data_IF_983746789693
#
_entry.id   IF_983746789693
#
_cell.length_a   1.000
_cell.length_b   1.000
_cell.length_c   1.000
_cell.angle_alpha   90.00
_cell.angle_beta   90.00
_cell.angle_gamma   90.00
#
_symmetry.space_group_name_H-M   'P 1'
#
loop_
_entity.id
_entity.type
_entity.pdbx_description
1 polymer ?
#
# COMPACT_ATOMS: atom_id res chain seq x y z
N UNK A 1 -47.45 -10.71 -21.89
CA UNK A 1 -46.64 -9.66 -21.41
C UNK A 1 -45.29 -10.49 -20.71
N UNK A 2 -44.59 -10.37 -22.29
CA UNK A 2 -43.12 -11.27 -21.64
C UNK A 2 -42.36 -10.53 -20.22
N UNK A 3 -41.65 -12.02 -19.57
CA UNK A 3 -40.53 -11.37 -18.66
C UNK A 3 -39.15 -11.20 -19.03
N UNK A 4 -39.15 -10.15 -18.81
CA UNK A 4 -37.90 -9.46 -18.48
C UNK A 4 -37.23 -10.33 -17.54
N UNK A 5 -36.36 -11.33 -18.14
CA UNK A 5 -35.34 -12.22 -17.30
C UNK A 5 -34.25 -11.08 -17.42
N UNK A 6 -33.96 -10.83 -15.86
CA UNK A 6 -32.49 -9.57 -15.76
C UNK A 6 -31.53 -11.00 -16.10
N UNK A 7 -30.55 -10.88 -16.76
CA UNK A 7 -29.15 -11.38 -17.22
C UNK A 7 -28.32 -11.45 -15.64
N UNK A 8 -28.54 -12.94 -15.45
CA UNK A 8 -27.74 -13.22 -13.95
C UNK A 8 -26.41 -13.56 -15.25
N UNK A 9 -25.70 -12.03 -14.68
CA UNK A 9 -24.25 -12.03 -15.05
C UNK A 9 -23.26 -12.49 -13.71
N UNK A 10 -23.07 -14.25 -14.11
CA UNK A 10 -22.00 -14.64 -13.54
C UNK A 10 -20.73 -14.27 -14.42
N UNK A 11 -19.57 -14.03 -13.42
CA UNK A 11 -18.54 -13.38 -14.26
C UNK A 11 -17.72 -14.91 -15.04
N UNK A 12 -17.41 -14.25 -16.56
CA UNK A 12 -17.72 -15.70 -16.90
C UNK A 12 -16.47 -14.86 -18.22
N UNK A 13 -15.77 -16.37 -18.72
CA UNK A 13 -14.57 -15.83 -19.22
C UNK A 13 -14.94 -15.22 -20.72
N UNK A 14 -14.16 -13.83 -21.07
CA UNK A 14 -14.52 -13.61 -22.07
C UNK A 14 -15.99 -11.87 -22.07
N UNK A 15 -16.72 -11.61 -21.02
CA UNK A 15 -17.27 -10.86 -20.41
C UNK A 15 -16.57 -9.32 -19.14
N UNK A 16 -17.31 -8.34 -19.97
CA UNK A 16 -16.17 -6.95 -19.15
C UNK A 16 -17.00 -7.50 -18.18
N UNK A 17 -16.33 -7.08 -16.99
CA UNK A 17 -17.18 -6.70 -15.40
C UNK A 17 -17.74 -5.37 -15.98
N UNK A 18 -19.12 -5.13 -16.04
CA UNK A 18 -20.19 -4.83 -16.17
C UNK A 18 -20.16 -3.14 -15.16
N UNK A 19 -20.11 -3.92 -13.51
CA UNK A 19 -20.27 -3.02 -12.46
C UNK A 19 -18.92 -2.45 -11.78
N UNK A 20 -19.05 -1.14 -12.13
CA UNK A 20 -18.12 -0.25 -11.79
C UNK A 20 -18.20 -0.21 -10.24
N UNK A 21 -19.23 1.26 -10.35
CA UNK A 21 -19.28 1.77 -8.42
C UNK A 21 -20.75 1.25 -8.27
N UNK A 22 -21.29 0.43 -8.90
CA UNK A 22 -22.72 0.17 -8.14
C UNK A 22 -22.42 -0.62 -7.19
N UNK A 23 -23.78 -0.84 -6.20
CA UNK A 23 -24.18 -1.39 -5.07
C UNK A 23 -23.98 -2.99 -5.46
N UNK A 24 -23.25 -4.10 -5.15
CA UNK A 24 -23.75 -5.22 -5.07
C UNK A 24 -25.30 -5.84 -4.68
N UNK A 25 -26.00 -5.91 -5.54
CA UNK A 25 -27.32 -6.40 -4.73
C UNK A 25 -27.16 -7.91 -4.37
N UNK A 26 -28.30 -7.79 -3.15
CA UNK A 26 -28.16 -8.90 -1.79
C UNK A 26 -28.18 -10.52 -2.04
N UNK A 27 -28.94 -10.64 -3.74
CA UNK A 27 -28.98 -12.26 -3.87
C UNK A 27 -27.43 -12.53 -5.14
N UNK A 28 -27.00 -11.49 -5.49
CA UNK A 28 -25.15 -11.99 -5.92
C UNK A 28 -24.28 -11.89 -4.62
N UNK A 29 -24.47 -11.39 -3.75
CA UNK A 29 -23.55 -11.60 -2.50
C UNK A 29 -23.20 -13.21 -2.08
N UNK A 30 -21.77 -13.51 -2.11
CA UNK A 30 -21.77 -14.77 -2.16
C UNK A 30 -20.14 -14.92 -1.08
N UNK A 31 -19.43 -15.60 -0.72
CA UNK A 31 -18.46 -16.01 -0.17
C UNK A 31 -18.42 -16.48 1.39
N UNK A 32 -16.95 -16.47 2.24
CA UNK A 32 -16.51 -16.07 3.97
C UNK A 32 -15.85 -15.31 3.76
N UNK A 33 -16.11 -14.91 5.25
CA UNK A 33 -15.03 -13.68 5.39
C UNK A 33 -13.49 -14.04 5.66
N UNK A 34 -13.45 -15.69 5.67
CA UNK A 34 -11.64 -15.65 5.69
C UNK A 34 -11.69 -16.15 4.17
N UNK A 35 -12.54 -16.36 3.27
CA UNK A 35 -11.47 -15.86 2.04
C UNK A 35 -11.12 -15.01 2.01
N UNK A 36 -11.45 -13.31 2.09
CA UNK A 36 -11.06 -12.45 2.27
C UNK A 36 -9.08 -12.63 3.20
N UNK A 37 -9.35 -13.64 4.21
CA UNK A 37 -7.55 -13.34 4.67
C UNK A 37 -6.36 -13.97 3.24
N UNK A 38 -6.89 -15.02 1.91
CA UNK A 38 -6.19 -15.34 1.56
C UNK A 38 -5.71 -13.97 0.14
N UNK A 39 -7.09 -13.23 0.12
CA UNK A 39 -7.02 -12.42 -0.71
C UNK A 39 -6.09 -11.21 -0.50
N UNK A 40 -6.09 -10.74 1.18
CA UNK A 40 -5.04 -10.07 1.49
C UNK A 40 -3.73 -10.86 1.38
N UNK A 41 -4.04 -11.91 1.75
CA UNK A 41 -2.32 -12.54 2.05
C UNK A 41 -1.58 -12.51 0.24
N UNK A 42 -2.05 -12.40 -0.63
CA UNK A 42 -2.16 -12.28 -2.02
C UNK A 42 -1.76 -11.11 -2.49
N UNK A 43 -2.47 -9.82 -1.51
CA UNK A 43 -1.68 -8.53 -2.07
C UNK A 43 -0.63 -8.06 -1.22
N UNK A 44 0.06 -9.03 -0.22
CA UNK A 44 0.93 -8.35 0.22
C UNK A 44 2.37 -9.96 0.44
N UNK A 45 1.61 -10.70 -0.07
CA UNK A 45 3.06 -11.87 -0.77
C UNK A 45 3.39 -11.04 -2.00
N UNK A 46 4.20 -10.53 -2.14
CA UNK A 46 4.81 -9.39 -2.78
C UNK A 46 6.62 -8.85 -2.19
N UNK A 47 7.25 -8.25 -3.46
CA UNK A 47 8.47 -7.92 -3.27
C UNK A 47 8.17 -6.89 -2.29
N UNK A 48 7.66 -5.42 -2.31
CA UNK A 48 7.10 -4.53 -1.67
C UNK A 48 6.95 -4.79 0.01
N UNK A 49 6.33 -5.70 0.52
CA UNK A 49 6.67 -6.23 1.93
C UNK A 49 8.37 -6.66 2.34
N UNK A 50 8.86 -7.28 1.36
CA UNK A 50 9.88 -7.81 1.72
C UNK A 50 10.81 -6.41 2.09
N UNK A 51 10.93 -5.44 0.71
CA UNK A 51 11.73 -4.19 0.53
C UNK A 51 11.68 -3.18 1.65
N UNK A 52 9.99 -3.24 2.03
CA UNK A 52 9.63 -2.11 3.32
C UNK A 52 10.51 -2.56 4.32
N UNK A 53 10.84 -4.03 5.17
CA UNK A 53 11.13 -4.17 6.48
C UNK A 53 12.74 -3.76 5.86
N UNK A 54 13.52 -4.65 4.86
CA UNK A 54 14.51 -4.41 4.69
C UNK A 54 14.93 -3.18 4.93
N UNK A 55 14.28 -2.21 4.52
CA UNK A 55 14.89 -0.47 5.38
C UNK A 55 15.07 -0.51 6.69
N UNK A 56 14.52 -0.82 7.23
CA UNK A 56 15.06 -1.19 8.69
C UNK A 56 15.97 -1.27 9.21
N UNK A 57 16.94 -1.99 8.73
CA UNK A 57 17.78 -2.74 9.06
C UNK A 57 18.96 -2.21 8.14
N UNK A 58 18.91 -1.33 7.06
CA UNK A 58 19.79 -1.10 5.97
C UNK A 58 20.04 0.60 6.03
N UNK A 59 18.86 1.28 6.19
CA UNK A 59 18.83 2.95 6.45
C UNK A 59 18.63 3.36 7.43
N UNK A 60 18.08 2.50 8.50
CA UNK A 60 17.24 2.96 10.13
C UNK A 60 18.36 2.43 11.08
N UNK A 61 18.58 1.52 10.62
CA UNK A 61 19.98 0.93 11.32
C UNK A 61 19.25 0.11 12.78
N UNK A 62 18.28 -0.27 12.48
CA UNK A 62 17.80 -1.20 13.22
C UNK A 62 18.51 -2.80 13.40
N UNK A 63 18.40 -3.35 14.56
CA UNK A 63 18.77 -4.26 14.73
C UNK A 63 17.53 -5.92 14.20
N UNK A 64 17.87 -6.84 13.68
CA UNK A 64 16.94 -7.90 12.88
C UNK A 64 15.48 -8.13 13.71
N UNK A 65 15.93 -8.29 15.10
CA UNK A 65 14.87 -8.10 16.34
C UNK A 65 13.97 -7.13 16.41
N UNK A 66 14.72 -6.18 16.85
CA UNK A 66 14.36 -4.69 17.10
C UNK A 66 13.43 -4.09 15.58
N UNK A 67 13.83 -4.48 14.65
CA UNK A 67 13.19 -4.32 13.17
C UNK A 67 11.93 -5.11 13.30
N UNK A 68 12.11 -6.75 13.31
CA UNK A 68 11.02 -7.53 13.51
C UNK A 68 9.56 -6.88 14.18
N UNK A 69 10.10 -6.49 15.29
CA UNK A 69 9.27 -6.31 16.44
C UNK A 69 8.23 -4.66 15.73
N UNK A 70 9.11 -3.92 15.43
CA UNK A 70 8.73 -2.63 14.96
C UNK A 70 7.73 -2.88 13.25
N UNK A 71 8.07 -3.86 12.91
CA UNK A 71 7.25 -4.52 11.31
C UNK A 71 5.87 -5.02 12.27
N UNK A 72 6.19 -5.94 13.14
CA UNK A 72 5.42 -6.12 14.05
C UNK A 72 4.20 -5.27 13.91
N UNK A 73 4.38 -4.05 15.12
CA UNK A 73 3.38 -3.20 15.52
C UNK A 73 3.08 -2.53 14.53
N UNK A 74 3.96 -1.55 13.19
CA UNK A 74 3.23 -1.17 12.23
C UNK A 74 2.08 -1.95 11.55
N UNK A 75 2.35 -2.87 10.91
CA UNK A 75 1.72 -4.16 10.36
C UNK A 75 0.30 -4.32 11.57
N UNK A 76 0.36 -4.78 12.25
CA UNK A 76 -1.04 -5.44 13.37
C UNK A 76 -1.68 -3.57 13.52
N UNK A 77 -1.19 -2.71 13.66
CA UNK A 77 -1.99 -1.76 13.84
C UNK A 77 -2.76 -1.37 12.80
N UNK A 78 -1.71 -1.19 11.63
CA UNK A 78 -2.85 -1.07 10.24
C UNK A 78 -3.81 -1.89 9.82
N UNK A 79 -3.36 -3.24 9.53
CA UNK A 79 -4.08 -4.39 9.58
C UNK A 79 -5.36 -4.06 10.30
N UNK A 80 -4.96 -4.31 11.71
CA UNK A 80 -6.72 -3.52 11.99
C UNK A 80 -7.43 -2.84 11.52
N UNK A 81 -6.74 -1.45 11.35
CA UNK A 81 -7.79 -0.77 11.02
C UNK A 81 -8.47 -0.98 9.31
N UNK A 82 -7.56 -1.73 8.51
CA UNK A 82 -7.95 -2.24 7.27
C UNK A 82 -8.92 -3.19 7.50
N UNK A 83 -9.27 -4.09 8.14
CA UNK A 83 -9.80 -5.06 9.08
C UNK A 83 -11.18 -4.34 9.17
N UNK A 84 -11.05 -3.53 10.14
CA UNK A 84 -12.44 -2.71 10.37
C UNK A 84 -13.12 -2.24 9.44
N UNK A 85 -12.32 -1.12 8.32
CA UNK A 85 -12.72 -0.35 7.63
C UNK A 85 -13.80 -1.33 6.38
N UNK A 86 -13.03 -2.97 6.13
CA UNK A 86 -13.86 -3.85 6.17
C UNK A 86 -15.15 -4.61 5.72
N UNK A 87 -15.73 -3.98 7.49
CA UNK A 87 -16.37 -4.03 7.76
C UNK A 87 -18.07 -3.31 7.23
N UNK A 88 -17.16 -1.76 6.30
CA UNK A 88 -18.12 -1.03 5.09
C UNK A 88 -18.86 -2.07 4.06
N UNK A 89 -18.14 -2.87 3.52
CA UNK A 89 -18.63 -3.91 2.23
C UNK A 89 -19.68 -4.61 2.42
N UNK A 90 -19.87 -5.31 3.22
CA UNK A 90 -21.04 -6.49 3.15
C UNK A 90 -22.16 -5.36 3.72
N UNK A 91 -21.94 -4.12 4.46
CA UNK A 91 -23.23 -3.63 4.83
C UNK A 91 -23.84 -2.76 3.52
N UNK A 92 -22.64 -2.11 2.70
CA UNK A 92 -22.88 -1.24 1.92
C UNK A 92 -23.27 -2.11 0.18
N UNK A 93 -22.83 -2.93 0.26
CA UNK A 93 -22.01 -3.52 -1.38
C UNK A 93 -21.55 -2.93 -2.23
N UNK A 94 -21.09 -1.86 -1.75
CA UNK A 94 -20.03 -0.79 -2.32
C UNK A 94 -18.93 -0.78 -2.16
N UNK A 95 -17.65 -0.06 -3.20
CA UNK A 95 -16.58 -0.02 -2.75
C UNK A 95 -16.57 0.67 -2.05
N UNK A 96 -15.13 1.45 -1.41
CA UNK A 96 -14.76 1.92 -0.04
C UNK A 96 -14.76 3.06 -0.48
N UNK A 97 -14.44 3.63 -1.53
CA UNK A 97 -14.14 4.76 -1.93
C UNK A 97 -15.34 5.65 -2.49
N UNK A 98 -16.55 4.77 -2.55
CA UNK A 98 -17.94 5.07 -2.97
C UNK A 98 -18.61 5.10 -2.07
N UNK A 99 -18.40 4.48 -0.97
CA UNK A 99 -19.00 3.90 0.75
C UNK A 99 -18.79 5.30 1.24
N UNK A 100 -17.99 6.12 1.21
CA UNK A 100 -17.51 7.29 1.80
C UNK A 100 -18.12 8.26 1.54
N UNK A 101 -18.40 9.01 0.16
CA UNK A 101 -19.83 9.84 -0.22
C UNK A 101 -20.93 10.09 0.93
N UNK A 102 -21.40 8.75 1.44
CA UNK A 102 -22.09 9.21 2.34
C UNK A 102 -21.41 9.53 3.95
N UNK A 103 -20.56 9.47 3.52
CA UNK A 103 -19.74 9.97 5.09
C UNK A 103 -19.42 11.59 4.81
N UNK A 104 -18.36 11.58 3.50
CA UNK A 104 -17.45 13.63 3.31
C UNK A 104 -18.69 14.06 2.52
N UNK A 105 -19.91 13.43 1.88
CA UNK A 105 -20.85 14.30 1.05
C UNK A 105 -20.08 13.87 -0.53
N UNK A 106 -20.73 14.32 -1.58
CA UNK A 106 -20.27 14.20 -3.07
C UNK A 106 -19.16 14.95 -2.73
N UNK A 107 -18.90 16.01 -2.72
CA UNK A 107 -17.78 17.31 -2.72
C UNK A 107 -16.77 16.69 -1.88
N UNK A 108 -16.76 16.05 -0.45
CA UNK A 108 -15.97 15.66 0.07
C UNK A 108 -15.36 14.71 0.14
N UNK A 109 -15.51 14.12 -1.14
CA UNK A 109 -15.31 12.50 -1.22
C UNK A 109 -14.35 12.74 -2.28
N UNK A 110 -14.38 13.47 -3.64
CA UNK A 110 -13.81 14.12 -4.17
C UNK A 110 -12.23 14.31 -3.83
N UNK A 111 -12.08 14.92 -2.69
CA UNK A 111 -10.48 15.21 -2.16
C UNK A 111 -9.91 13.44 -2.03
N UNK A 112 -10.93 12.38 -0.92
CA UNK A 112 -10.14 11.25 -0.86
C UNK A 112 -10.19 10.51 -2.19
N UNK A 113 -10.52 10.49 -2.87
CA UNK A 113 -10.72 10.09 -4.55
C UNK A 113 -9.31 10.63 -4.66
N UNK A 114 -9.14 12.08 -4.93
CA UNK A 114 -7.98 12.58 -5.33
C UNK A 114 -6.39 11.94 -4.92
N UNK A 115 -6.73 11.83 -3.65
CA UNK A 115 -5.98 11.17 -2.88
C UNK A 115 -5.49 9.56 -3.02
N UNK A 116 -6.65 9.03 -3.78
CA UNK A 116 -6.72 7.33 -4.10
C UNK A 116 -6.10 7.64 -5.34
N UNK A 117 -6.59 8.47 -6.41
CA UNK A 117 -5.38 8.68 -7.79
C UNK A 117 -4.49 8.78 -7.54
N UNK A 118 -3.84 9.52 -6.61
CA UNK A 118 -2.37 9.50 -5.99
C UNK A 118 -1.21 8.79 -5.84
N UNK A 119 -1.81 8.07 -4.75
CA UNK A 119 -1.92 6.53 -4.31
C UNK A 119 -1.51 5.30 -5.65
N UNK A 120 -2.60 5.35 -6.38
CA UNK A 120 -2.53 4.56 -7.76
C UNK A 120 -1.28 4.65 -8.54
N UNK A 121 -1.19 6.50 -8.59
CA UNK A 121 -0.08 6.54 -9.56
C UNK A 121 1.25 6.86 -8.84
N UNK A 122 1.23 6.58 -8.02
CA UNK A 122 2.01 6.37 -6.96
C UNK A 122 2.91 4.73 -6.93
N UNK A 123 1.70 3.91 -6.49
CA UNK A 123 1.78 2.45 -6.19
C UNK A 123 2.71 1.63 -8.18
N UNK A 124 1.84 2.64 -8.95
CA UNK A 124 2.29 2.15 -10.11
C UNK A 124 3.84 2.76 -10.68
N UNK A 125 4.57 3.70 -10.08
CA UNK A 125 5.58 4.64 -10.26
C UNK A 125 6.75 2.98 -9.69
N UNK A 126 6.41 3.03 -8.37
CA UNK A 126 7.62 1.83 -7.33
C UNK A 126 6.89 0.54 -7.87
N UNK A 127 6.56 0.14 -8.51
CA UNK A 127 6.11 -1.27 -9.12
C UNK A 127 7.01 -1.38 -10.72
N UNK A 128 6.61 -0.16 -11.13
CA UNK A 128 8.09 -0.05 -12.28
C UNK A 128 9.44 0.29 -12.16
N UNK A 129 9.56 0.36 -11.03
CA UNK A 129 10.89 0.54 -9.95
C UNK A 129 11.25 -0.77 -10.16
N UNK A 130 10.95 -1.19 -8.92
CA UNK A 130 11.21 -2.54 -8.43
C UNK A 130 11.20 -3.44 -10.06
N UNK A 131 10.45 -3.72 -10.44
CA UNK A 131 10.53 -4.63 -11.70
C UNK A 131 11.86 -4.26 -12.21
N UNK A 132 11.95 -3.27 -13.05
CA UNK A 132 13.18 -2.49 -13.51
C UNK A 132 14.52 -3.15 -12.81
N UNK A 133 14.12 -3.06 -11.64
CA UNK A 133 15.88 -3.58 -10.37
C UNK A 133 16.14 -4.51 -10.68
N UNK A 134 14.78 -5.33 -10.32
CA UNK A 134 14.75 -7.16 -10.64
C UNK A 134 15.51 -7.44 -12.20
N UNK A 135 14.57 -7.03 -12.97
CA UNK A 135 15.14 -6.92 -14.33
C UNK A 135 16.46 -6.58 -15.08
N UNK A 136 17.25 -5.46 -14.08
CA UNK A 136 18.84 -5.23 -14.42
C UNK A 136 19.24 -6.41 -13.82
N UNK A 137 18.97 -6.91 -12.61
CA UNK A 137 19.71 -8.18 -12.17
C UNK A 137 19.70 -9.45 -13.38
N UNK A 138 18.55 -9.16 -13.61
CA UNK A 138 18.72 -10.67 -14.76
C UNK A 138 20.17 -10.65 -15.88
N UNK A 139 20.26 -9.75 -16.12
CA UNK A 139 21.24 -9.04 -17.06
C UNK A 139 22.99 -8.82 -16.67
N UNK A 140 22.92 -9.27 -14.63
CA UNK A 140 24.61 -8.98 -14.36
C UNK A 140 24.03 -7.68 -13.76
N UNK A 141 23.24 -6.96 -13.41
CA UNK A 141 22.87 -5.67 -12.90
C UNK A 141 23.00 -4.82 -13.88
N UNK A 142 22.87 -3.67 -13.66
CA UNK A 142 23.46 -1.97 -14.16
C UNK A 142 23.10 -0.70 -13.95
N UNK A 143 23.97 0.12 -14.10
CA UNK A 143 23.67 1.79 -14.36
C UNK A 143 22.30 2.37 -14.33
N UNK A 144 22.24 3.23 -13.46
CA UNK A 144 20.93 4.20 -13.66
C UNK A 144 20.43 4.27 -15.24
N UNK A 145 21.17 4.16 -16.15
CA UNK A 145 20.62 4.52 -17.67
C UNK A 145 19.96 3.01 -18.23
N UNK A 146 20.33 1.85 -18.09
CA UNK A 146 19.49 0.33 -17.88
C UNK A 146 18.40 0.12 -17.42
N UNK A 147 18.23 0.70 -15.92
CA UNK A 147 17.40 0.67 -14.98
C UNK A 147 15.78 1.59 -15.60
N UNK A 148 16.70 2.86 -16.12
CA UNK A 148 15.36 3.83 -16.75
C UNK A 148 15.04 3.20 -18.18
N UNK A 149 15.99 2.30 -18.98
CA UNK A 149 15.45 1.81 -20.00
C UNK A 149 14.10 0.80 -19.93
N UNK A 150 14.34 0.06 -18.78
CA UNK A 150 13.58 -1.15 -18.14
C UNK A 150 12.41 -0.60 -17.55
N UNK A 151 12.58 0.73 -16.90
CA UNK A 151 11.36 0.93 -16.25
C UNK A 151 10.14 1.69 -17.64
N UNK A 152 10.83 2.08 -18.59
CA UNK A 152 9.90 2.53 -19.67
C UNK A 152 9.49 1.39 -20.63
N UNK A 153 10.03 0.28 -20.74
CA UNK A 153 9.53 -0.66 -21.29
C UNK A 153 8.56 -1.59 -20.22
N UNK A 154 9.06 -1.74 -19.20
CA UNK A 154 7.51 -2.33 -18.23
C UNK A 154 6.36 -1.25 -17.87
N UNK A 155 6.78 -0.11 -18.04
CA UNK A 155 5.53 0.68 -17.77
C UNK A 155 4.35 1.08 -19.06
N UNK A 156 5.52 0.54 -20.64
CA UNK A 156 4.69 0.47 -21.52
C UNK A 156 4.22 -0.87 -21.95
N UNK A 157 4.76 -1.84 -20.85
CA UNK A 157 3.61 -3.43 -21.07
C UNK A 157 2.88 -2.98 -19.99
N UNK A 158 2.75 -2.65 -19.24
CA UNK A 158 2.12 -2.54 -17.53
C UNK A 158 0.69 -2.20 -18.31
N UNK A 159 1.13 -0.66 -18.97
CA UNK A 159 -0.36 -0.01 -19.61
C UNK A 159 -1.21 -1.26 -20.45
N UNK A 160 -0.29 -1.76 -21.68
CA UNK A 160 -0.83 -2.71 -22.66
C UNK A 160 -1.53 -3.76 -22.14
N UNK A 161 -1.15 -4.12 -20.99
CA UNK A 161 -1.60 -5.31 -20.14
C UNK A 161 -2.95 -4.44 -19.32
N UNK A 162 -2.78 -3.71 -18.77
CA UNK A 162 -3.93 -2.41 -18.63
C UNK A 162 -5.24 -2.56 -19.67
N UNK A 163 -4.55 -2.22 -20.27
CA UNK A 163 -5.62 -2.06 -21.80
C UNK A 163 -5.96 -2.91 -22.02
N UNK A 164 -5.54 -4.34 -22.28
CA UNK A 164 -5.69 -5.69 -22.95
C UNK A 164 -6.19 -7.01 -22.38
N UNK A 165 -5.59 -6.85 -20.77
CA UNK A 165 -5.57 -8.13 -20.48
C UNK A 165 -6.47 -8.55 -19.58
N UNK A 166 -7.46 -8.58 -19.98
CA UNK A 166 -9.22 -8.25 -19.02
C UNK A 166 -9.31 -9.59 -18.00
N UNK A 167 -8.72 -10.81 -18.42
CA UNK A 167 -9.24 -12.45 -17.68
C UNK A 167 -8.01 -12.82 -17.19
N UNK A 168 -6.84 -12.77 -17.34
CA UNK A 168 -5.38 -13.21 -17.00
C UNK A 168 -5.59 -13.26 -15.10
N UNK A 169 -6.10 -12.08 -15.33
CA UNK A 169 -5.31 -10.96 -13.75
C UNK A 169 -6.10 -11.82 -12.91
N UNK A 170 -7.00 -12.42 -12.28
CA UNK A 170 -7.72 -12.74 -11.43
C UNK A 170 -7.53 -14.65 -11.00
N UNK A 171 -6.94 -14.99 -12.22
CA UNK A 171 -5.55 -16.32 -12.42
C UNK A 171 -4.76 -16.02 -11.81
N UNK A 172 -3.56 -15.05 -11.68
CA UNK A 172 -2.63 -14.89 -11.62
C UNK A 172 -2.68 -14.03 -10.47
N UNK A 173 -3.16 -13.59 -10.03
CA UNK A 173 -3.71 -12.87 -8.47
C UNK A 173 -3.26 -14.38 -7.55
N UNK A 174 -4.22 -15.14 -7.77
CA UNK A 174 -4.60 -16.29 -7.05
C UNK A 174 -2.99 -17.59 -6.70
N UNK A 175 -2.22 -17.08 -8.12
CA UNK A 175 -1.82 -18.71 -8.32
C UNK A 175 0.12 -17.77 -8.21
N UNK A 176 -0.26 -16.70 -8.25
CA UNK A 176 0.78 -15.79 -8.33
C UNK A 176 1.50 -15.53 -7.39
N UNK A 177 0.59 -15.09 -6.26
CA UNK A 177 1.19 -15.31 -4.74
C UNK A 177 1.55 -16.93 -4.32
N UNK A 178 1.20 -17.44 -4.65
CA UNK A 178 1.43 -18.74 -4.00
C UNK A 178 2.97 -18.92 -4.70
N UNK A 179 3.34 -19.10 -6.01
CA UNK A 179 4.52 -18.97 -6.89
C UNK A 179 5.33 -17.84 -6.37
N UNK A 180 5.30 -16.43 -5.62
CA UNK A 180 5.86 -16.20 -4.87
C UNK A 180 6.38 -16.29 -3.76
N UNK A 181 5.85 -16.87 -3.01
CA UNK A 181 5.54 -17.57 -1.79
C UNK A 181 6.62 -18.68 -1.94
N UNK A 182 6.47 -19.32 -2.57
CA UNK A 182 7.48 -20.44 -2.92
C UNK A 182 8.81 -20.30 -3.74
N UNK A 183 8.56 -19.09 -4.66
CA UNK A 183 10.33 -18.53 -5.04
C UNK A 183 10.87 -18.08 -4.00
N UNK A 184 10.31 -17.08 -2.86
CA UNK A 184 10.56 -16.23 -1.86
C UNK A 184 11.32 -17.37 -0.54
N UNK A 185 10.09 -18.28 -0.36
CA UNK A 185 10.77 -19.38 0.72
C UNK A 185 11.47 -20.01 -0.21
N UNK A 186 11.82 -20.49 -1.35
CA UNK A 186 13.12 -21.21 -1.86
C UNK A 186 14.33 -20.02 -1.68
N UNK A 187 14.24 -19.13 -2.37
CA UNK A 187 15.39 -18.31 -2.36
C UNK A 187 16.05 -18.04 -0.45
N UNK A 188 15.00 -17.68 0.43
CA UNK A 188 15.20 -18.02 1.79
C UNK A 188 16.03 -18.99 2.60
N UNK A 189 15.38 -20.25 2.20
CA UNK A 189 15.90 -21.74 2.11
C UNK A 189 17.75 -21.54 2.05
N UNK A 190 17.92 -21.24 0.64
CA UNK A 190 19.59 -21.14 0.19
C UNK A 190 20.00 -20.12 0.64
N UNK A 191 19.38 -18.85 1.14
CA UNK A 191 20.54 -17.42 1.84
C UNK A 191 20.44 -18.01 3.38
N UNK A 192 19.55 -18.39 3.96
CA UNK A 192 19.67 -19.14 5.39
C UNK A 192 20.71 -19.35 6.28
N UNK A 193 21.55 -20.03 5.41
CA UNK A 193 23.34 -20.27 6.19
C UNK A 193 24.35 -18.96 6.34
N UNK A 194 23.68 -18.39 5.59
CA UNK A 194 24.39 -16.45 5.12
C UNK A 194 23.84 -15.54 6.39
N UNK A 195 22.75 -15.64 6.56
CA UNK A 195 21.89 -14.95 7.43
C UNK A 195 22.99 -15.07 8.99
N UNK A 196 22.85 -13.32 9.18
CA UNK A 196 23.07 -12.84 10.48
C UNK A 196 21.83 -12.51 11.75
N UNK A 197 21.42 -13.63 12.13
CA UNK A 197 20.48 -13.16 12.64
C UNK A 197 20.23 -12.35 13.99
N UNK A 198 21.64 -12.38 15.05
CA UNK A 198 22.36 -11.98 15.72
C UNK A 198 22.54 -10.19 15.69
N UNK A 199 22.62 -9.70 13.96
CA UNK A 199 22.97 -8.22 14.05
C UNK A 199 21.90 -7.09 14.63
N UNK A 200 22.65 -6.71 15.94
CA UNK A 200 21.97 -5.74 16.90
C UNK A 200 22.19 -4.66 15.93
N UNK A 201 21.53 -3.17 15.97
CA UNK A 201 21.24 -1.83 16.15
C UNK A 201 22.86 -1.50 15.35
N UNK A 202 22.63 -0.65 14.83
CA UNK A 202 23.78 0.14 14.38
C UNK A 202 23.50 1.74 15.03
N UNK A 203 22.32 2.50 14.97
CA UNK A 203 21.95 3.14 16.04
C UNK A 203 21.68 2.73 17.16
N UNK A 204 22.20 4.16 18.23
CA UNK A 204 22.27 3.76 19.74
C UNK A 204 22.03 5.20 20.28
N UNK A 205 21.70 4.85 21.63
CA UNK A 205 21.33 6.33 22.43
C UNK A 205 20.05 7.05 22.39
N UNK A 206 19.60 7.91 22.06
CA UNK A 206 18.47 8.53 22.26
C UNK A 206 18.14 8.73 20.72
N UNK A 207 18.68 8.32 19.95
CA UNK A 207 18.31 8.34 18.18
C UNK A 207 17.67 6.85 17.72
N UNK A 208 17.95 5.72 18.63
CA UNK A 208 17.29 4.28 18.32
C UNK A 208 15.73 4.49 18.41
N UNK A 209 15.09 5.36 19.65
CA UNK A 209 13.96 4.99 19.81
C UNK A 209 12.93 5.57 17.97
N UNK A 210 13.67 6.78 18.18
CA UNK A 210 13.25 7.44 16.22
C UNK A 210 13.04 6.80 15.46
N UNK A 211 14.47 6.15 15.16
CA UNK A 211 14.42 4.85 14.09
C UNK A 211 13.60 4.02 14.34
N UNK A 212 12.81 3.40 15.45
CA UNK A 212 12.14 2.36 15.88
C UNK A 212 10.73 2.83 15.29
N UNK A 213 10.12 4.11 15.62
CA UNK A 213 8.93 4.55 15.83
C UNK A 213 8.98 4.71 13.93
N UNK A 214 9.98 5.33 13.39
CA UNK A 214 10.47 5.49 11.87
C UNK A 214 10.15 3.87 11.12
N UNK A 215 10.59 3.18 11.40
CA UNK A 215 10.40 2.09 11.06
C UNK A 215 9.13 1.29 11.49
N UNK A 216 8.32 1.28 12.28
CA UNK A 216 7.13 0.97 13.03
C UNK A 216 6.07 1.56 11.53
N UNK A 217 6.48 3.12 11.51
CA UNK A 217 5.63 3.56 10.84
C UNK A 217 5.77 3.73 9.34
N UNK A 218 7.13 3.32 8.87
CA UNK A 218 7.30 2.66 7.67
C UNK A 218 6.00 1.36 6.89
N UNK A 219 6.09 0.55 8.28
CA UNK A 219 5.35 -0.75 7.69
C UNK A 219 4.13 -0.30 8.14
N UNK A 220 3.71 0.90 8.96
CA UNK A 220 2.26 0.78 9.05
C UNK A 220 1.83 2.00 7.61
N UNK A 221 2.51 2.46 7.32
CA UNK A 221 1.94 2.87 5.90
C UNK A 221 2.00 2.44 4.62
N UNK A 222 2.91 1.54 4.52
CA UNK A 222 2.70 0.41 3.25
C UNK A 222 1.22 -0.22 3.02
N UNK A 223 0.38 -0.60 4.54
CA UNK A 223 -0.48 -1.19 4.54
C UNK A 223 -1.76 -0.12 4.91
N UNK A 224 -1.80 1.34 5.15
CA UNK A 224 -2.31 2.03 5.62
C UNK A 224 -2.80 2.59 3.89
N UNK A 225 -2.10 2.29 2.92
CA UNK A 225 -2.02 2.83 1.07
C UNK A 225 -3.23 1.50 1.00
N UNK A 226 -3.68 0.78 1.35
CA UNK A 226 -4.35 0.24 1.08
C UNK A 226 -6.13 0.28 2.23
N UNK A 227 -6.21 1.34 3.03
CA UNK A 227 -7.19 1.70 3.54
C UNK A 227 -8.76 2.21 2.60
N UNK A 228 -8.27 3.04 1.12
CA UNK A 228 -9.10 2.74 0.59
C UNK A 228 -9.74 1.78 -0.22
N UNK A 229 -9.05 1.19 -0.35
CA UNK A 229 -9.35 -0.35 -0.81
C UNK A 229 -10.35 -1.47 0.02
N UNK A 230 -10.38 -0.86 1.40
CA UNK A 230 -10.87 -2.01 2.04
C UNK A 230 -11.94 -2.90 1.91
N UNK A 231 -12.59 -2.22 1.41
CA UNK A 231 -14.22 -2.49 1.07
C UNK A 231 -14.43 -2.92 -0.92
N UNK A 232 -13.54 -3.65 -1.17
CA UNK A 232 -13.64 -3.14 -2.76
C UNK A 232 -14.29 -5.03 -2.37
N UNK A 233 -13.29 -5.66 -2.19
CA UNK A 233 -13.49 -6.91 -1.96
C UNK A 233 -14.47 -7.68 -1.45
N UNK A 234 -14.38 -7.18 0.50
CA UNK A 234 -15.71 -7.35 0.93
C UNK A 234 -17.26 -7.12 0.56
N UNK A 235 -17.58 -6.07 -0.25
CA UNK A 235 -18.87 -5.46 -0.57
C UNK A 235 -19.31 -7.03 -1.21
N UNK A 236 -18.98 -8.33 -1.86
CA UNK A 236 -19.52 -9.47 -2.33
C UNK A 236 -19.76 -9.84 -1.14
N UNK A 237 -19.45 -10.24 -0.10
CA UNK A 237 -20.34 -10.58 1.28
C UNK A 237 -21.10 -10.73 1.53
N UNK A 238 -22.17 -11.68 2.14
CA UNK A 238 -23.69 -11.44 2.72
C UNK A 238 -23.59 -10.40 3.77
N UNK A 239 -24.66 -9.50 3.55
CA UNK A 239 -24.79 -8.76 4.72
C UNK A 239 -24.73 -9.16 6.54
N UNK A 240 -24.93 -10.50 6.45
CA UNK A 240 -25.11 -11.68 7.99
C UNK A 240 -23.68 -11.50 8.06
N UNK A 241 -22.49 -11.37 7.63
CA UNK A 241 -21.14 -11.58 8.01
C UNK A 241 -21.12 -11.28 9.48
N UNK A 242 -20.79 -11.75 10.43
CA UNK A 242 -19.98 -11.39 11.75
C UNK A 242 -19.25 -10.34 11.39
N UNK A 243 -19.24 -9.44 12.23
CA UNK A 243 -18.42 -8.03 11.91
C UNK A 243 -16.92 -8.40 12.20
N UNK A 244 -16.67 -8.98 13.82
CA UNK A 244 -15.78 -9.43 13.83
C UNK A 244 -14.71 -10.87 13.39
N UNK A 245 -15.57 -11.23 12.35
CA UNK A 245 -14.90 -12.02 11.37
C UNK A 245 -14.30 -11.51 10.16
N UNK A 246 -15.08 -10.29 9.76
CA UNK A 246 -15.07 -9.24 8.87
C UNK A 246 -13.33 -8.92 9.06
N UNK A 247 -13.44 -8.42 10.25
CA UNK A 247 -12.28 -7.20 10.97
C UNK A 247 -11.05 -8.66 11.16
N UNK A 248 -11.22 -9.87 11.00
CA UNK A 248 -10.42 -10.51 11.63
C UNK A 248 -9.43 -11.05 10.59
N UNK A 249 -10.40 -11.49 9.38
CA UNK A 249 -9.85 -12.54 8.50
C UNK A 249 -8.84 -11.41 7.68
N UNK A 250 -9.32 -10.53 6.67
CA UNK A 250 -8.58 -9.53 6.30
C UNK A 250 -7.35 -9.26 7.13
N UNK A 251 -6.95 -8.34 8.17
CA UNK A 251 -5.89 -8.48 9.10
C UNK A 251 -5.04 -9.48 9.41
N UNK A 252 -5.38 -10.69 9.71
CA UNK A 252 -4.43 -11.83 9.75
C UNK A 252 -3.87 -12.11 8.17
N UNK A 253 -4.93 -11.99 7.17
CA UNK A 253 -3.97 -12.00 5.75
C UNK A 253 -3.06 -11.13 5.34
N UNK A 254 -2.90 -9.95 6.32
CA UNK A 254 -1.56 -8.58 5.93
C UNK A 254 -1.18 -9.56 6.39
N UNK A 255 -0.78 -9.60 8.11
CA UNK A 255 -0.46 -9.51 9.29
C UNK A 255 0.89 -10.78 8.68
N UNK A 256 0.29 -11.73 8.49
CA UNK A 256 1.24 -13.25 8.34
C UNK A 256 2.11 -13.25 7.19
N UNK A 257 1.94 -12.18 5.48
CA UNK A 257 2.35 -12.22 5.00
C UNK A 257 3.68 -11.50 5.06
N UNK A 258 3.27 -10.23 5.63
CA UNK A 258 4.14 -9.08 6.34
C UNK A 258 5.22 -9.52 7.44
N UNK A 259 5.17 -10.18 8.22
CA UNK A 259 5.58 -10.98 8.86
C UNK A 259 6.70 -11.91 8.67
N UNK A 260 6.39 -12.84 7.82
CA UNK A 260 6.99 -13.61 7.50
C UNK A 260 8.20 -13.25 5.69
N UNK A 261 8.01 -12.39 5.24
CA UNK A 261 8.48 -11.39 4.03
C UNK A 261 9.11 -10.43 4.74
N UNK A 262 9.13 -9.74 5.75
CA UNK A 262 9.25 -9.11 6.65
C UNK A 262 10.74 -9.45 7.12
N UNK A 263 10.71 -10.86 7.95
CA UNK A 263 11.80 -11.58 8.67
C UNK A 263 12.47 -11.96 7.71
N UNK A 264 12.56 -12.27 6.21
CA UNK A 264 13.32 -12.38 5.29
C UNK A 264 14.18 -10.96 4.68
N UNK A 265 13.19 -9.88 4.94
CA UNK A 265 13.67 -8.60 4.10
C UNK A 265 14.30 -7.68 5.48
N UNK A 266 14.59 -8.48 6.56
CA UNK A 266 15.44 -7.67 7.63
C UNK A 266 16.63 -8.72 7.77
N UNK A 267 16.77 -9.60 7.23
CA UNK A 267 17.79 -10.80 7.11
C UNK A 267 18.75 -10.54 5.75
N UNK A 268 18.11 -10.48 4.83
CA UNK A 268 19.29 -10.28 3.68
C UNK A 268 19.66 -8.72 3.74
N UNK A 269 19.89 -7.57 4.63
CA UNK A 269 21.01 -7.08 4.42
C UNK A 269 21.78 -7.51 5.25
N UNK A 270 21.54 -8.45 6.07
CA UNK A 270 22.82 -8.90 7.16
C UNK A 270 23.47 -9.56 6.17
N UNK A 271 23.75 -10.34 4.75
CA UNK A 271 24.47 -10.82 4.42
C UNK A 271 25.54 -10.07 4.28
N UNK A 272 24.85 -8.66 3.27
CA UNK A 272 26.18 -7.74 3.36
C UNK A 272 25.35 -6.13 3.15
N UNK A 273 25.89 -6.04 4.37
CA UNK A 273 25.68 -4.30 4.60
C UNK A 273 25.67 -3.19 3.75
N UNK A 274 26.94 -3.84 3.21
CA UNK A 274 27.47 -2.56 2.10
C UNK A 274 26.54 -2.62 0.85
N UNK A 275 26.88 -4.30 0.50
CA UNK A 275 25.95 -4.08 -0.79
C UNK A 275 25.21 -3.31 -0.90
N UNK A 276 24.15 -3.98 0.01
CA UNK A 276 22.51 -3.59 0.51
C UNK A 276 22.64 -1.78 0.39
N UNK A 277 23.15 -1.32 1.23
CA UNK A 277 23.14 0.42 1.02
C UNK A 277 23.39 0.97 0.30
N UNK A 278 24.47 0.37 -0.66
CA UNK A 278 24.70 1.00 -2.13
C UNK A 278 24.09 0.67 -3.03
N UNK A 279 23.69 -0.62 -3.80
CA UNK A 279 22.71 -1.22 -4.56
C UNK A 279 21.29 -1.91 -4.31
N UNK A 280 21.40 -1.84 -3.11
CA UNK A 280 20.04 -2.54 -2.40
C UNK A 280 19.79 -3.95 -2.47
N UNK A 281 19.08 -4.53 -1.64
CA UNK A 281 18.52 -5.40 -1.20
C UNK A 281 18.83 -7.15 -2.68
N UNK A 282 18.21 -6.48 -3.72
CA UNK A 282 18.13 -7.25 -4.93
C UNK A 282 19.75 -7.77 -5.42
N UNK A 283 20.22 -6.50 -5.13
CA UNK A 283 21.84 -6.79 -5.54
C UNK A 283 22.46 -8.36 -4.75
N UNK A 284 21.98 -8.07 -3.65
CA UNK A 284 22.57 -8.50 -2.38
C UNK A 284 21.88 -10.40 -2.78
N UNK A 285 20.66 -10.21 -3.29
CA UNK A 285 19.89 -11.51 -3.91
C UNK A 285 20.91 -12.28 -5.24
N UNK A 286 21.57 -11.38 -5.73
CA UNK A 286 22.32 -11.77 -7.09
C UNK A 286 23.29 -11.93 -6.89
N UNK A 287 24.11 -11.31 -5.71
CA UNK A 287 25.66 -11.94 -5.42
C UNK A 287 25.67 -13.08 -4.69
N UNK A 288 24.84 -13.56 -3.92
CA UNK A 288 25.16 -14.65 -2.98
C UNK A 288 23.80 -15.52 -2.95
N UNK A 289 22.84 -15.63 -4.07
CA UNK A 289 22.22 -16.93 -4.35
C UNK A 289 22.63 -17.52 -5.39
N UNK A 290 21.95 -18.80 -5.32
CA UNK A 290 22.54 -19.56 -6.68
C UNK A 290 21.66 -18.81 -7.70
N UNK A 291 22.42 -18.84 -8.98
CA UNK A 291 21.28 -18.21 -10.10
C UNK A 291 20.50 -18.89 -10.20
N UNK A 292 20.34 -20.26 -10.66
CA UNK A 292 18.82 -21.06 -10.92
C UNK A 292 18.00 -20.43 -10.29
N UNK A 293 18.20 -20.20 -8.58
CA UNK A 293 16.93 -19.84 -7.98
C UNK A 293 16.90 -18.20 -7.77
N UNK A 294 17.84 -17.36 -8.06
CA UNK A 294 17.53 -15.59 -8.18
C UNK A 294 17.35 -15.52 -9.45
N UNK A 295 17.49 -15.89 -10.41
CA UNK A 295 16.73 -16.05 -12.04
C UNK A 295 15.07 -15.87 -11.86
N UNK A 296 14.62 -16.92 -11.63
CA UNK A 296 13.40 -17.42 -11.45
C UNK A 296 12.52 -16.46 -10.42
N UNK A 297 13.33 -15.81 -9.67
CA UNK A 297 12.40 -14.84 -8.64
C UNK A 297 12.14 -13.96 -8.97
N UNK A 298 13.23 -13.03 -9.47
CA UNK A 298 13.52 -11.55 -10.03
C UNK A 298 12.89 -11.47 -11.59
N UNK A 299 12.67 -12.71 -12.29
CA UNK A 299 11.51 -13.08 -13.89
C UNK A 299 9.92 -12.97 -12.98
N UNK A 300 10.16 -13.34 -11.70
CA UNK A 300 8.51 -13.72 -10.63
C UNK A 300 8.49 -11.97 -10.45
N UNK A 301 9.59 -11.35 -9.96
CA UNK A 301 8.83 -10.01 -9.49
C UNK A 301 9.31 -9.27 -10.68
N UNK A 302 9.54 -9.02 -11.35
CA UNK A 302 8.92 -8.19 -12.97
C UNK A 302 7.38 -8.39 -13.15
N UNK A 303 7.28 -10.01 -13.45
CA UNK A 303 6.07 -10.20 -13.78
C UNK A 303 4.92 -9.70 -12.77
N UNK A 304 5.49 -10.45 -11.42
CA UNK A 304 4.28 -9.44 -10.33
C UNK A 304 3.57 -8.52 -10.46
N UNK A 305 4.98 -6.87 -10.79
CA UNK A 305 4.71 -5.56 -10.89
C UNK A 305 4.01 -5.29 -11.64
N UNK A 306 4.32 -6.05 -12.50
CA UNK A 306 3.43 -5.52 -13.84
C UNK A 306 1.91 -5.65 -13.99
N UNK A 307 1.88 -6.96 -12.96
CA UNK A 307 0.24 -7.26 -12.67
C UNK A 307 -0.32 -6.06 -11.88
N UNK A 308 0.65 -6.02 -10.66
CA UNK A 308 0.23 -5.16 -9.81
C UNK A 308 -0.57 -3.75 -10.07
N UNK A 309 0.71 -3.22 -11.31
CA UNK A 309 0.20 -1.94 -12.05
C UNK A 309 -1.18 -2.18 -13.02
N UNK A 310 -1.71 -3.05 -13.04
CA UNK A 310 -2.94 -3.13 -13.72
C UNK A 310 -3.89 -2.86 -12.74
N UNK A 311 -3.98 -3.02 -11.41
CA UNK A 311 -4.64 -2.98 -10.24
C UNK A 311 -4.83 -1.68 -9.83
N UNK A 312 -3.55 -0.87 -9.69
CA UNK A 312 -3.48 0.32 -9.71
C UNK A 312 -4.03 0.97 -11.20
N UNK A 313 -3.79 1.26 -12.33
CA UNK A 313 -4.48 1.63 -13.75
C UNK A 313 -5.98 1.30 -13.21
N UNK A 314 -6.87 0.05 -13.13
CA UNK A 314 -7.83 -0.18 -13.23
C UNK A 314 -8.59 0.55 -11.97
N UNK A 315 -7.96 0.66 -10.46
CA UNK A 315 -8.20 1.55 -9.67
C UNK A 315 -8.20 3.34 -10.01
N UNK A 316 -7.02 3.56 -10.90
CA UNK A 316 -7.23 4.83 -11.27
C UNK A 316 -8.16 5.31 -12.11
N UNK A 317 -8.70 4.51 -12.77
CA UNK A 317 -10.12 4.70 -13.68
C UNK A 317 -11.66 4.44 -12.99
N UNK A 318 -11.59 3.73 -11.58
CA UNK A 318 -12.75 3.60 -11.14
C UNK A 318 -12.41 5.39 -10.15
N UNK A 319 -11.58 5.56 -9.75
CA UNK A 319 -11.66 6.97 -8.87
C UNK A 319 -12.10 8.05 -10.11
N UNK A 320 -11.21 7.84 -11.01
CA UNK A 320 -11.92 9.14 -11.90
C UNK A 320 -13.06 9.05 -12.64
N UNK A 321 -13.87 7.98 -12.59
CA UNK A 321 -15.20 8.18 -12.50
C UNK A 321 -15.59 8.39 -11.58
N UNK A 322 -15.03 7.70 -9.84
CA UNK A 322 -15.64 8.51 -9.05
C UNK A 322 -15.89 10.29 -8.96
N UNK A 323 -14.91 10.61 -9.27
CA UNK A 323 -14.83 11.69 -9.69
C UNK A 323 -15.66 12.90 -10.79
N UNK A 324 -16.34 11.90 -11.31
CA UNK A 324 -17.27 12.39 -12.23
C UNK A 324 -16.52 12.27 -13.82
N UNK A 325 -14.82 12.23 -13.65
CA UNK A 325 -14.34 12.54 -15.05
C UNK A 325 -15.00 11.02 -15.72
N UNK A 326 -15.00 11.37 -17.26
CA UNK A 326 -15.88 10.23 -18.14
C UNK A 326 -14.20 10.17 -19.12
N UNK A 327 -14.06 9.44 -18.84
CA UNK A 327 -12.30 8.45 -19.52
C UNK A 327 -12.92 7.04 -19.44
N UNK A 328 -12.87 7.14 -21.10
CA UNK A 328 -12.30 5.54 -21.72
C UNK A 328 -10.98 5.11 -20.97
N UNK A 329 -11.44 4.10 -20.71
CA UNK A 329 -10.35 3.07 -19.74
C UNK A 329 -9.11 3.24 -20.49
N UNK A 330 -8.68 3.09 -21.52
CA UNK A 330 -7.29 3.38 -22.15
C UNK A 330 -6.69 4.98 -21.68
N UNK A 331 -7.49 6.03 -21.74
CA UNK A 331 -7.14 6.90 -21.47
C UNK A 331 -6.87 7.29 -20.00
N UNK A 332 -7.69 6.58 -19.06
CA UNK A 332 -7.37 6.42 -17.38
C UNK A 332 -5.58 5.71 -17.59
N UNK A 333 -5.75 4.36 -18.04
CA UNK A 333 -4.24 4.09 -18.29
C UNK A 333 -3.26 4.80 -18.92
N UNK A 334 -3.57 5.09 -19.76
CA UNK A 334 -2.44 6.35 -20.55
C UNK A 334 -2.54 7.18 -19.50
N UNK A 335 -3.10 7.79 -18.85
CA UNK A 335 -2.71 8.87 -17.78
C UNK A 335 -2.05 8.63 -16.77
N UNK A 336 -2.52 7.69 -16.46
CA UNK A 336 -1.87 6.77 -14.63
C UNK A 336 -0.76 6.39 -15.12
N UNK A 337 -0.41 5.70 -16.22
CA UNK A 337 1.05 4.79 -16.69
C UNK A 337 1.90 6.34 -17.10
N UNK A 338 1.72 7.50 -18.05
CA UNK A 338 2.82 8.45 -17.93
C UNK A 338 2.58 8.91 -16.89
N UNK A 339 1.94 9.27 -15.86
CA UNK A 339 2.28 10.27 -14.85
C UNK A 339 3.57 8.97 -13.66
N UNK A 340 2.63 8.17 -13.38
CA UNK A 340 4.16 7.31 -13.11
C UNK A 340 5.15 6.68 -13.36
N UNK A 341 5.00 6.55 -14.98
CA UNK A 341 6.42 6.56 -15.31
C UNK A 341 7.37 7.85 -15.32
N UNK A 342 6.89 8.83 -15.11
CA UNK A 342 7.52 10.01 -14.76
C UNK A 342 8.12 10.40 -13.73
N UNK A 343 7.31 9.80 -12.53
CA UNK A 343 7.57 9.51 -11.14
C UNK A 343 8.89 8.39 -11.04
N UNK A 344 8.17 7.45 -11.75
CA UNK A 344 9.59 6.06 -11.51
C UNK A 344 10.78 6.79 -12.31
N UNK A 345 10.78 7.77 -13.03
CA UNK A 345 12.07 7.58 -13.88
C UNK A 345 12.45 9.08 -13.02
N UNK A 346 12.00 9.57 -12.28
CA UNK A 346 12.23 10.89 -11.49
C UNK A 346 13.48 9.82 -10.00
N UNK A 347 12.34 8.73 -10.03
CA UNK A 347 13.20 8.46 -8.79
C UNK A 347 14.21 7.25 -9.10
N UNK A 348 14.66 6.79 -10.56
CA UNK A 348 15.84 6.34 -10.76
C UNK A 348 17.16 7.27 -11.17
N UNK A 349 16.34 8.69 -12.16
CA UNK A 349 17.38 9.35 -12.65
C UNK A 349 18.30 10.42 -11.60
N UNK A 350 17.06 10.89 -10.96
CA UNK A 350 17.61 12.33 -9.55
C UNK A 350 17.32 11.53 -8.66
N UNK A 351 16.84 10.97 -7.55
CA UNK A 351 16.83 10.32 -6.87
C UNK A 351 17.31 9.02 -6.09
N UNK A 352 17.40 8.34 -4.84
CA UNK A 352 17.67 7.40 -4.73
C UNK A 352 16.79 7.23 -4.20
N UNK A 353 15.96 5.55 -5.12
CA UNK A 353 14.60 4.86 -4.93
C UNK A 353 14.07 4.58 -3.84
N UNK A 354 15.33 4.75 -2.60
CA UNK A 354 14.76 3.92 -1.09
C UNK A 354 13.69 5.09 -0.56
N UNK A 355 14.75 6.67 -0.62
CA UNK A 355 14.18 7.44 -0.22
C UNK A 355 12.78 8.30 -1.04
N UNK A 356 12.91 8.02 -1.80
CA UNK A 356 11.64 8.53 -2.98
C UNK A 356 10.57 7.04 -2.73
N UNK A 357 11.04 5.96 -2.07
CA UNK A 357 9.79 5.13 -1.32
C UNK A 357 9.41 5.66 -0.35
N UNK A 358 10.05 5.92 0.13
CA UNK A 358 10.18 6.37 2.43
C UNK A 358 9.07 7.56 1.80
N UNK A 359 9.50 8.56 1.02
CA UNK A 359 8.51 9.78 0.99
C UNK A 359 7.51 9.75 0.84
N UNK A 360 6.82 8.52 -0.50
CA UNK A 360 5.39 8.47 -1.11
C UNK A 360 4.54 7.49 0.32
N UNK A 361 5.11 6.68 1.36
CA UNK A 361 4.52 6.20 2.42
C UNK A 361 4.58 6.89 3.25
N UNK A 362 5.39 8.68 3.16
CA UNK A 362 5.30 9.02 4.57
C UNK A 362 4.00 10.02 3.75
N UNK A 363 3.78 10.43 2.56
CA UNK A 363 2.68 11.15 2.39
C UNK A 363 1.57 10.48 2.40
N UNK A 364 1.79 8.91 2.16
CA UNK A 364 0.16 8.42 2.47
C UNK A 364 0.00 8.09 4.03
N UNK A 365 0.89 8.37 4.55
CA UNK A 365 0.66 7.97 6.51
C UNK A 365 0.33 9.67 6.70
N UNK A 366 0.19 10.44 6.08
CA UNK A 366 0.13 12.04 6.66
C UNK A 366 -1.84 11.75 6.64
N UNK A 367 -2.97 11.45 5.86
CA UNK A 367 -3.93 12.11 5.53
C UNK A 367 -4.80 10.42 5.51
N UNK A 368 -4.42 9.29 5.21
CA UNK A 368 -5.11 8.24 4.97
C UNK A 368 -5.63 7.57 6.60
N UNK A 369 -4.53 8.01 7.70
CA UNK A 369 -5.10 7.17 8.96
C UNK A 369 -6.20 8.50 9.69
N UNK A 370 -6.32 9.75 9.51
CA UNK A 370 -7.13 10.54 10.19
C UNK A 370 -8.88 10.51 8.77
N UNK A 371 -8.55 9.88 7.55
CA UNK A 371 -9.67 9.53 6.82
C UNK A 371 -10.15 8.08 7.38
N UNK A 372 -9.31 7.29 8.01
CA UNK A 372 -9.99 6.02 8.41
C UNK A 372 -10.46 6.28 9.82
N UNK A 373 -9.91 6.70 10.72
CA UNK A 373 -10.75 7.49 11.28
C UNK A 373 -11.90 8.38 11.82
N UNK A 374 -11.99 8.70 10.79
CA UNK A 374 -13.45 9.39 10.67
C UNK A 374 -14.37 8.21 10.07
N UNK A 375 -13.97 7.53 8.97
CA UNK A 375 -14.48 6.77 8.15
C UNK A 375 -15.31 5.25 9.37
N UNK A 376 -14.55 5.26 10.24
CA UNK A 376 -14.31 3.75 11.27
C UNK A 376 -15.84 4.52 12.48
N UNK A 377 -15.39 6.05 13.11
CA UNK A 377 -16.22 6.35 13.84
C UNK A 377 -17.69 6.92 12.81
N UNK A 378 -17.71 6.95 11.91
CA UNK A 378 -18.80 7.43 11.41
C UNK A 378 -19.86 6.00 10.81
N UNK A 379 -19.21 5.24 10.55
CA UNK A 379 -19.80 3.56 10.44
C UNK A 379 -19.89 2.87 12.14
N UNK A 380 -19.27 2.75 13.02
CA UNK A 380 -19.31 1.61 14.36
C UNK A 380 -19.99 2.51 15.52
N UNK A 381 -19.68 4.28 15.26
CA UNK A 381 -20.40 4.78 16.69
C UNK A 381 -21.70 5.55 16.05
N UNK A 382 -21.37 6.55 15.29
CA UNK A 382 -22.75 7.44 14.56
C UNK A 382 -23.36 7.21 13.82
N UNK A 383 -24.09 5.89 13.52
CA UNK A 383 -24.81 4.91 12.88
C UNK A 383 -25.42 5.65 11.53
N UNK A 384 -24.51 6.19 10.83
CA UNK A 384 -24.20 6.89 9.72
C UNK A 384 -25.01 8.09 9.25
N UNK A 385 -25.69 8.64 10.36
CA UNK A 385 -25.95 9.89 10.29
C UNK A 385 -25.16 11.36 9.69
N UNK A 386 -25.61 11.20 8.51
CA UNK A 386 -25.18 11.71 7.15
C UNK A 386 -24.51 13.69 7.71
N UNK A 387 -23.23 14.00 8.18
CA UNK A 387 -22.83 15.54 8.37
C UNK A 387 -21.67 15.68 7.96
N UNK A 388 -21.34 15.72 6.17
CA UNK A 388 -20.55 15.81 5.58
C UNK A 388 -19.73 16.60 5.91
N UNK A 389 -20.10 18.05 6.52
CA UNK A 389 -19.27 19.28 6.58
C UNK A 389 -18.31 19.10 7.78
N UNK A 390 -18.62 18.31 8.89
CA UNK A 390 -18.04 17.44 10.17
C UNK A 390 -17.11 16.73 10.07
N UNK A 391 -17.62 15.94 8.99
CA UNK A 391 -16.48 14.73 8.89
C UNK A 391 -15.46 14.97 8.04
N UNK A 392 -15.50 16.17 6.82
CA UNK A 392 -14.38 16.85 6.03
C UNK A 392 -14.09 17.91 6.89
N UNK A 393 -14.27 18.17 8.02
CA UNK A 393 -13.81 19.46 9.06
C UNK A 393 -12.52 18.79 9.75
N UNK A 394 -13.21 17.34 10.27
CA UNK A 394 -13.03 16.73 11.32
C UNK A 394 -11.14 16.32 10.35
N UNK A 395 -11.71 15.32 9.64
CA UNK A 395 -10.31 14.66 8.78
C UNK A 395 -9.33 15.62 8.21
N UNK A 396 -9.70 16.70 7.81
CA UNK A 396 -8.70 18.17 7.33
C UNK A 396 -7.89 18.72 8.54
N UNK A 397 -8.56 18.38 9.66
CA UNK A 397 -8.26 18.85 11.04
C UNK A 397 -7.08 17.94 11.43
N UNK A 398 -6.83 16.65 11.31
CA UNK A 398 -6.03 15.58 11.84
C UNK A 398 -4.80 15.39 10.70
N UNK A 399 -4.92 16.09 9.34
CA UNK A 399 -4.08 15.95 8.53
C UNK A 399 -4.13 17.26 8.71
N UNK A 400 -4.11 18.39 9.03
CA UNK A 400 -3.02 19.69 9.62
C UNK A 400 -2.58 19.39 10.51
N UNK A 401 -3.17 18.58 11.47
CA UNK A 401 -2.28 18.64 12.58
C UNK A 401 -1.00 17.90 12.43
N UNK A 402 -1.35 17.08 11.95
CA UNK A 402 -0.35 16.17 11.47
C UNK A 402 1.21 16.48 10.69
N UNK A 403 0.87 17.66 9.80
CA UNK A 403 2.49 18.22 8.89
C UNK A 403 2.90 18.72 10.40
N UNK A 404 2.88 19.24 11.23
CA UNK A 404 3.68 19.37 12.75
C UNK A 404 4.70 18.47 12.61
N UNK A 405 4.30 16.96 12.79
CA UNK A 405 4.89 15.72 13.22
C UNK A 405 5.78 15.02 12.37
N UNK A 406 5.61 15.66 10.60
CA UNK A 406 6.44 14.90 10.07
C UNK A 406 7.73 15.00 10.04
N UNK A 407 8.04 14.06 9.20
CA UNK A 407 9.94 14.24 9.24
C UNK A 407 10.39 14.47 8.24
N UNK A 408 10.07 15.78 7.99
CA UNK A 408 10.58 16.67 6.31
C UNK A 408 12.10 16.78 6.20
N UNK A 409 12.75 16.49 7.11
CA UNK A 409 14.32 16.25 7.11
C UNK A 409 14.52 14.77 6.20
N UNK A 410 13.64 13.29 6.27
CA UNK A 410 13.60 12.49 5.51
C UNK A 410 12.74 12.42 4.27
N UNK A 411 11.44 13.39 4.33
CA UNK A 411 10.57 13.43 3.13
C UNK A 411 11.03 14.35 2.15
N UNK A 412 11.92 15.04 2.08
CA UNK A 412 12.82 16.26 1.62
C UNK A 412 14.24 15.87 1.27
N UNK A 413 14.87 15.00 2.19
CA UNK A 413 16.35 15.00 2.21
C UNK A 413 17.24 14.98 0.95
N UNK A 414 16.59 14.43 -0.31
CA UNK A 414 16.76 14.28 -1.57
C UNK A 414 16.56 15.70 -2.53
N UNK A 415 16.30 16.74 -2.43
CA UNK A 415 15.94 17.73 -2.87
C UNK A 415 16.50 19.04 -2.40
N UNK A 416 16.58 19.29 -1.07
CA UNK A 416 16.97 20.33 -0.22
C UNK A 416 18.22 19.63 0.78
N UNK A 417 19.37 20.81 0.78
CA UNK A 417 20.24 20.18 1.16
C UNK A 417 20.04 21.12 2.92
N UNK A 418 20.38 20.85 3.91
CA UNK A 418 20.18 21.36 4.76
C UNK A 418 18.67 21.73 5.23
N UNK A 419 17.51 21.54 4.69
CA UNK A 419 16.30 22.50 5.18
C UNK A 419 16.10 23.04 6.83
N UNK A 420 15.86 24.20 6.70
CA UNK A 420 15.64 24.65 8.13
C UNK A 420 13.55 24.55 8.13
N UNK A 421 13.37 23.24 8.45
CA UNK A 421 11.35 23.19 8.39
C UNK A 421 10.88 23.61 9.66
N UNK A 422 10.26 24.24 9.76
CA UNK A 422 9.51 25.32 11.06
C UNK A 422 8.93 24.09 11.93
N UNK A 423 9.46 22.88 11.98
CA UNK A 423 9.04 22.01 12.58
C UNK A 423 10.41 21.07 13.29
N UNK A 424 11.72 21.95 12.40
CA UNK A 424 12.73 20.71 12.55
C UNK A 424 13.01 20.60 14.46
N UNK A 425 13.19 21.51 15.20
CA UNK A 425 13.31 21.43 16.63
C UNK A 425 12.30 20.63 17.45
N UNK A 426 11.09 19.91 16.71
CA UNK A 426 10.44 19.07 17.40
C UNK A 426 11.08 18.14 17.09
N UNK A 427 11.27 17.96 15.59
CA UNK A 427 11.81 16.48 14.97
C UNK A 427 12.51 15.91 15.59
N UNK A 428 13.60 16.99 15.36
CA UNK A 428 14.99 16.64 16.17
C UNK A 428 15.35 16.42 17.54
N UNK A 429 13.76 16.93 18.45
CA UNK A 429 13.47 16.54 20.10
C UNK A 429 13.05 15.14 19.59
N UNK A 430 12.34 14.83 18.62
CA UNK A 430 11.48 13.04 18.63
C UNK A 430 12.69 12.47 17.79
N UNK A 431 14.03 12.82 17.66
CA UNK A 431 15.04 12.04 16.75
C UNK A 431 14.86 11.49 15.90
N UNK A 432 14.37 11.99 15.06
CA UNK A 432 13.77 11.55 13.50
C UNK A 432 12.36 10.88 14.00
N UNK A 433 12.11 10.62 14.83
CA UNK A 433 10.45 9.82 14.53
C UNK A 433 9.86 10.45 13.74
N UNK A 434 8.86 10.17 12.96
CA UNK A 434 7.34 10.37 12.66
C UNK A 434 6.36 9.90 13.13
N UNK A 435 6.00 11.25 13.64
CA UNK A 435 4.03 10.65 14.59
C UNK A 435 3.17 11.05 13.30
N UNK A 436 3.27 11.69 12.28
CA UNK A 436 2.27 12.63 12.06
C UNK A 436 0.92 11.78 11.53
N UNK A 437 1.12 10.21 11.31
CA UNK A 437 -0.25 9.20 11.01
C UNK A 437 -1.01 9.07 12.94
N UNK A 438 -0.47 9.16 13.90
CA UNK A 438 -0.83 9.19 14.75
C UNK A 438 -1.49 9.90 15.61
N UNK A 439 -1.09 11.16 15.34
CA UNK A 439 -1.28 12.73 15.49
C UNK A 439 -2.96 12.55 14.47
N UNK A 440 -2.29 12.62 13.38
CA UNK A 440 -3.71 12.50 12.52
C UNK A 440 -4.84 11.70 13.33
N UNK A 441 -4.94 10.28 13.31
CA UNK A 441 -5.82 9.83 13.70
C UNK A 441 -6.38 10.61 15.00
N UNK A 442 -5.60 10.77 15.99
CA UNK A 442 -5.87 11.18 17.65
C UNK A 442 -7.01 12.38 17.31
N UNK A 443 -6.21 13.68 16.58
CA UNK A 443 -6.74 15.07 15.98
C UNK A 443 -8.28 14.37 14.99
N UNK A 444 -8.42 13.57 14.46
CA UNK A 444 -9.44 13.28 13.49
C UNK A 444 -10.82 12.50 14.19
N UNK A 445 -9.58 11.50 14.84
CA UNK A 445 -11.00 11.12 16.30
C UNK A 445 -11.70 12.06 17.34
N UNK A 446 -10.88 12.70 18.00
CA UNK A 446 -11.15 13.29 19.18
C UNK A 446 -12.14 14.89 18.40
N UNK A 447 -11.77 15.43 17.43
CA UNK A 447 -12.54 16.66 16.75
C UNK A 447 -13.90 15.80 16.16
N UNK A 448 -13.65 14.95 15.45
CA UNK A 448 -15.06 14.56 15.02
C UNK A 448 -15.71 14.08 15.99
N UNK A 449 -15.56 13.48 17.43
CA UNK A 449 -16.34 12.92 17.86
C UNK A 449 -16.85 14.52 19.02
N UNK A 450 -16.40 15.46 19.13
CA UNK A 450 -16.86 16.84 19.92
C UNK A 450 -17.77 17.24 19.23
N UNK A 451 -17.01 17.91 17.60
CA UNK A 451 -18.08 17.96 16.71
C UNK A 451 -19.59 18.15 16.12
N UNK A 452 -19.42 15.98 16.54
CA UNK A 452 -20.86 15.39 16.53
C UNK A 452 -21.44 15.70 17.45
N UNK A 453 -20.87 16.07 18.55
CA UNK A 453 -21.71 15.81 20.10
C UNK A 453 -22.09 17.19 20.55
N UNK A 454 -21.96 18.41 19.57
CA UNK A 454 -22.00 19.72 20.05
C UNK A 454 -23.24 19.87 19.03
N UNK A 455 -23.00 19.63 17.34
CA UNK A 455 -24.57 19.77 16.69
C UNK A 455 -25.63 19.01 17.04
N UNK A 456 -25.70 17.73 17.92
CA UNK A 456 -26.78 17.14 18.32
C UNK A 456 -27.38 17.62 19.44
N UNK A 457 -26.92 18.70 19.91
CA UNK A 457 -27.72 19.75 20.82
C UNK A 457 -28.04 20.96 20.13
#
# INVERSE_FOLDING_TARGET
MGDVVAPSGTDSFGQIERRGVEAIPAAERHGRPRDLAFLWAGAFVNYASLFTASLLTTYYGLGVWDGLVATVIGTVTAALILGLLSNTGPRSGLPQIIFTRSIFGLRGSYAGAALTLFLAVGWFAVDCVIAAQAGAQLVGGGGRALTFGLVVVIAIVSVAVAVYGHQTISVLERYGAIAFAALSGALFVFLAPQFHWGQGPTIAGTDYPGAFVLGAMTCFALVASWFPFASDYSRYLPASSAARSVSFWPAAGVVLPMVLLGIFGLLLPTIDTGLAAQQGVLAVVSAYAPPWVAAPFFVFVVLGEIWANYLDVYTAGLVLLAMGVKLQRWQSALGCGILGSALAAYAVLVSDFHIAYEDFLILTYLWAPAWAAVVLLSFFVFERRVRPGVAVGAWFAGTIASLAFVNYDNLFGNIVAGPAFFNHGLIAGLHGADLSGVVSVAVAALSYAAMRRVSAT
#
